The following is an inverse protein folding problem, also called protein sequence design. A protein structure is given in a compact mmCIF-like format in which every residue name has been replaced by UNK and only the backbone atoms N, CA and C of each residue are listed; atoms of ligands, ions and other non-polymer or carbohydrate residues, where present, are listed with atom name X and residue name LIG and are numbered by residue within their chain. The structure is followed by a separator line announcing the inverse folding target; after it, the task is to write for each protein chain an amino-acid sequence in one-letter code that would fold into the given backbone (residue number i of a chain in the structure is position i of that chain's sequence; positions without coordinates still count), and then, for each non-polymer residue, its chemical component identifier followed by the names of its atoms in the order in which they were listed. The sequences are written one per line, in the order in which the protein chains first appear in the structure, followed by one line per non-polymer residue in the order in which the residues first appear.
data_IF_383117512402
#
_entry.id   IF_383117512402
#
_cell.length_a   1.000
_cell.length_b   1.000
_cell.length_c   1.000
_cell.angle_alpha   90.00
_cell.angle_beta   90.00
_cell.angle_gamma   90.00
#
_symmetry.space_group_name_H-M   'P 1'
#
loop_
_entity.id
_entity.type
_entity.pdbx_description
1 polymer ?
#
# COMPACT_ATOMS: atom_id res chain seq x y z
N UNK A 1 -43.55 -10.72 5.77
CA UNK A 1 -43.34 -10.47 3.97
C UNK A 1 -42.62 -9.68 3.80
N UNK A 2 -41.44 -10.05 3.58
CA UNK A 2 -39.74 -8.83 2.62
C UNK A 2 -39.88 -8.65 1.69
N UNK A 3 -40.24 -8.00 0.37
CA UNK A 3 -40.52 -7.99 -0.92
C UNK A 3 -39.03 -7.87 -1.46
N UNK A 4 -38.18 -8.88 -1.98
CA UNK A 4 -36.81 -9.22 -2.60
C UNK A 4 -37.28 -8.15 -3.77
N UNK A 5 -36.34 -6.69 -4.12
CA UNK A 5 -36.42 -6.20 -5.27
C UNK A 5 -34.81 -6.67 -5.91
N UNK A 6 -35.38 -7.79 -7.12
CA UNK A 6 -33.98 -8.69 -8.03
C UNK A 6 -33.75 -6.91 -8.87
N UNK A 7 -32.50 -5.92 -8.58
CA UNK A 7 -31.90 -5.35 -9.81
C UNK A 7 -31.10 -5.97 -10.64
N UNK A 8 -32.19 -6.08 -11.69
CA UNK A 8 -31.28 -6.70 -12.92
C UNK A 8 -30.57 -5.82 -13.69
N UNK A 9 -29.07 -6.25 -13.29
CA UNK A 9 -27.88 -5.08 -14.30
C UNK A 9 -27.75 -6.02 -15.77
N UNK A 10 -28.18 -5.23 -16.86
CA UNK A 10 -28.03 -5.60 -18.24
C UNK A 10 -27.08 -5.60 -18.26
N UNK A 11 -25.89 -6.43 -18.88
CA UNK A 11 -24.94 -6.63 -19.07
C UNK A 11 -24.76 -6.04 -20.99
N UNK A 12 -24.29 -4.35 -20.54
CA UNK A 12 -23.50 -4.10 -22.31
C UNK A 12 -22.40 -4.47 -22.45
N UNK A 13 -22.57 -5.49 -23.69
CA UNK A 13 -21.35 -5.91 -24.46
C UNK A 13 -20.86 -4.50 -25.68
N UNK A 14 -20.18 -3.97 -25.11
CA UNK A 14 -19.72 -2.81 -26.21
C UNK A 14 -18.72 -3.65 -26.85
N UNK A 15 -18.85 -3.84 -27.87
CA UNK A 15 -17.92 -4.50 -29.28
C UNK A 15 -17.09 -3.43 -29.60
N UNK A 16 -15.67 -3.27 -29.16
CA UNK A 16 -14.84 -2.61 -29.45
C UNK A 16 -14.71 -2.68 -30.95
N UNK A 17 -14.79 -2.35 -31.69
CA UNK A 17 -14.44 -2.47 -33.27
C UNK A 17 -12.98 -1.75 -33.44
N UNK A 18 -12.19 -3.10 -33.80
CA UNK A 18 -10.86 -2.92 -33.70
C UNK A 18 -9.91 -2.28 -34.96
N UNK A 19 -9.64 -0.87 -34.63
CA UNK A 19 -9.15 0.31 -35.21
C UNK A 19 -7.72 -0.21 -35.46
N UNK A 20 -7.67 -0.29 -36.76
CA UNK A 20 -5.78 -0.89 -37.34
C UNK A 20 -5.38 0.87 -37.99
N UNK A 21 -4.46 1.26 -37.10
CA UNK A 21 -3.91 1.88 -37.66
C UNK A 21 -2.77 1.75 -38.56
N UNK A 22 -2.40 2.36 -40.39
CA UNK A 22 -2.46 2.13 -41.20
C UNK A 22 -0.57 3.16 -40.82
N UNK A 23 0.22 2.54 -40.65
CA UNK A 23 1.56 2.85 -40.99
C UNK A 23 2.04 3.69 -41.52
N UNK A 24 1.57 4.66 -42.29
CA UNK A 24 2.10 5.94 -43.37
C UNK A 24 3.81 6.32 -43.13
N UNK A 25 4.87 5.05 -43.57
CA UNK A 25 6.13 5.48 -43.66
C UNK A 25 6.53 6.60 -44.49
N UNK A 26 6.08 8.02 -43.68
CA UNK A 26 7.14 9.52 -44.53
C UNK A 26 8.27 9.44 -44.18
N UNK A 27 8.57 9.75 -45.60
CA UNK A 27 10.45 9.61 -45.24
C UNK A 27 10.97 11.28 -45.04
N UNK A 28 11.21 10.47 -43.61
CA UNK A 28 11.33 12.46 -43.58
C UNK A 28 13.32 12.58 -43.83
N UNK A 29 13.00 13.68 -44.71
CA UNK A 29 14.20 14.40 -44.64
C UNK A 29 15.15 14.76 -43.51
N UNK A 30 16.18 14.39 -42.58
CA UNK A 30 16.90 14.92 -42.20
C UNK A 30 17.89 16.07 -42.25
N UNK A 31 17.21 17.03 -41.73
CA UNK A 31 17.94 18.38 -41.26
C UNK A 31 19.57 18.03 -40.46
N UNK A 32 20.72 17.92 -41.21
CA UNK A 32 22.00 18.18 -40.96
C UNK A 32 21.81 19.16 -39.67
N UNK A 33 21.76 18.95 -38.29
CA UNK A 33 21.22 20.19 -37.42
C UNK A 33 22.90 19.77 -36.95
N UNK A 34 23.94 20.92 -37.01
CA UNK A 34 25.69 21.01 -36.47
C UNK A 34 25.70 21.06 -35.31
N UNK A 35 25.75 19.88 -34.68
CA UNK A 35 25.22 19.81 -32.63
C UNK A 35 26.90 19.99 -32.26
N UNK A 36 27.77 20.55 -32.77
CA UNK A 36 28.95 20.44 -32.43
C UNK A 36 28.86 21.47 -31.12
N UNK A 37 28.91 20.65 -29.47
CA UNK A 37 29.27 20.74 -28.15
C UNK A 37 28.76 20.23 -27.25
N UNK A 38 27.29 19.60 -27.51
CA UNK A 38 26.70 19.16 -26.09
C UNK A 38 26.85 17.26 -25.92
N UNK A 39 27.58 16.69 -27.08
CA UNK A 39 27.28 15.49 -27.01
C UNK A 39 28.49 14.21 -26.30
N UNK A 40 29.00 15.46 -25.28
CA UNK A 40 30.00 14.81 -24.85
C UNK A 40 29.75 14.87 -22.91
N UNK A 41 28.70 15.35 -22.57
CA UNK A 41 28.17 16.23 -21.02
C UNK A 41 27.41 14.78 -20.85
N UNK A 42 25.92 14.46 -21.73
CA UNK A 42 25.27 13.63 -21.92
C UNK A 42 25.46 12.30 -21.44
N UNK A 43 26.50 11.37 -22.20
CA UNK A 43 27.06 10.01 -22.30
C UNK A 43 27.79 9.40 -20.40
N UNK A 44 28.45 10.77 -19.50
CA UNK A 44 28.60 10.31 -18.59
C UNK A 44 27.08 10.40 -17.62
N UNK A 45 26.27 10.92 -17.90
CA UNK A 45 25.30 11.40 -16.58
C UNK A 45 24.44 10.37 -16.97
N UNK A 46 24.16 9.63 -17.99
CA UNK A 46 23.30 8.07 -17.75
C UNK A 46 24.54 7.07 -17.54
N UNK A 47 25.96 7.00 -17.29
CA UNK A 47 26.47 5.92 -16.57
C UNK A 47 26.08 6.07 -15.27
N UNK A 48 25.80 7.34 -14.49
CA UNK A 48 25.82 7.97 -13.09
C UNK A 48 24.15 7.50 -12.86
N UNK A 49 23.17 7.78 -13.44
CA UNK A 49 22.14 7.97 -12.48
C UNK A 49 21.23 6.44 -12.91
N UNK A 50 21.71 5.87 -14.44
CA UNK A 50 21.22 4.76 -13.92
C UNK A 50 21.29 3.74 -13.34
N UNK A 51 22.70 3.54 -12.43
CA UNK A 51 22.86 2.32 -11.90
C UNK A 51 21.32 2.52 -10.35
N UNK A 52 22.04 4.13 -10.14
CA UNK A 52 21.42 4.58 -9.05
C UNK A 52 19.94 4.48 -9.11
N UNK A 53 18.97 4.49 -9.71
CA UNK A 53 17.63 4.35 -10.49
C UNK A 53 16.96 2.58 -10.86
N UNK A 54 17.81 2.15 -10.81
CA UNK A 54 17.78 0.47 -11.21
C UNK A 54 17.87 -0.06 -9.64
N UNK A 55 18.70 0.18 -8.58
CA UNK A 55 18.86 0.35 -7.70
C UNK A 55 17.86 0.27 -6.61
N UNK A 56 17.23 1.68 -6.89
CA UNK A 56 15.77 2.37 -6.36
C UNK A 56 14.63 0.98 -6.69
N UNK A 57 14.64 0.66 -8.09
CA UNK A 57 14.17 0.27 -8.49
C UNK A 57 14.08 -1.48 -7.49
N UNK A 58 15.15 -2.15 -7.84
CA UNK A 58 15.09 -3.44 -7.23
C UNK A 58 14.90 -3.09 -5.30
N UNK A 59 15.62 -2.36 -4.49
CA UNK A 59 15.21 -2.06 -3.55
C UNK A 59 13.68 -2.06 -3.11
N UNK A 60 13.05 -1.28 -4.29
CA UNK A 60 11.42 -0.82 -4.03
C UNK A 60 10.68 -1.91 -4.01
N UNK A 61 10.92 -3.46 -5.20
CA UNK A 61 10.56 -4.24 -4.83
C UNK A 61 10.64 -5.02 -3.57
N UNK A 62 11.72 -5.31 -3.33
CA UNK A 62 12.55 -5.88 -2.33
C UNK A 62 11.59 -5.73 -1.62
N UNK A 63 11.71 -4.72 -0.83
CA UNK A 63 10.73 -3.81 0.07
C UNK A 63 9.50 -3.65 0.26
N UNK A 64 8.84 -4.29 -0.92
CA UNK A 64 7.12 -4.31 -1.35
C UNK A 64 6.67 -5.66 -0.75
N UNK A 65 7.19 -6.55 -1.17
CA UNK A 65 7.54 -8.11 -0.84
C UNK A 65 7.63 -8.14 0.79
N UNK A 66 8.37 -7.47 1.60
CA UNK A 66 8.79 -7.46 2.86
C UNK A 66 7.05 -6.60 3.57
N UNK A 67 6.37 -5.56 3.03
CA UNK A 67 5.72 -5.03 3.48
C UNK A 67 4.78 -5.73 3.55
N UNK A 68 4.39 -6.50 2.37
CA UNK A 68 3.04 -7.19 2.52
C UNK A 68 2.74 -8.30 2.87
N UNK A 69 4.42 -9.28 2.99
CA UNK A 69 4.62 -10.17 3.99
C UNK A 69 4.32 -9.53 5.55
N UNK A 70 4.88 -8.91 5.76
CA UNK A 70 4.55 -8.26 7.35
C UNK A 70 2.51 -7.37 7.29
N UNK A 71 1.87 -7.17 6.59
CA UNK A 71 1.06 -6.81 6.76
C UNK A 71 -0.10 -8.27 6.48
N UNK A 72 0.29 -8.90 6.01
CA UNK A 72 -0.50 -10.32 5.81
C UNK A 72 -0.35 -10.69 7.61
N UNK A 73 0.90 -10.93 8.29
CA UNK A 73 1.27 -11.02 9.52
C UNK A 73 0.53 -10.26 10.86
N UNK A 74 0.25 -8.96 10.47
CA UNK A 74 -0.54 -8.12 11.12
C UNK A 74 -1.34 -8.12 11.18
N UNK A 75 -2.39 -8.36 9.98
CA UNK A 75 -3.54 -8.61 10.33
C UNK A 75 -4.20 -9.98 10.51
N UNK A 76 -3.65 -11.19 10.52
CA UNK A 76 -3.22 -12.28 10.96
C UNK A 76 -3.45 -12.26 12.63
N UNK A 77 -2.39 -11.66 12.64
CA UNK A 77 -2.16 -11.47 14.49
C UNK A 77 -3.59 -11.10 15.21
N UNK A 78 -4.09 -9.53 14.54
CA UNK A 78 -5.33 -9.19 15.10
C UNK A 78 -6.47 -9.69 14.99
N UNK A 79 -6.64 -10.56 13.72
CA UNK A 79 -8.07 -11.67 14.19
C UNK A 79 -7.49 -12.81 14.83
N UNK A 80 -6.31 -13.38 14.95
CA UNK A 80 -6.40 -14.39 16.10
C UNK A 80 -6.64 -13.84 17.63
N UNK A 81 -6.53 -12.54 17.69
CA UNK A 81 -7.16 -11.79 19.14
C UNK A 81 -8.62 -11.85 18.67
N UNK A 82 -8.87 -11.94 18.26
CA UNK A 82 -10.78 -11.00 17.94
C UNK A 82 -10.92 -12.50 17.82
N UNK A 83 -10.86 -13.39 17.05
CA UNK A 83 -11.00 -15.30 17.33
C UNK A 83 -11.21 -15.72 18.92
N UNK A 84 -10.21 -15.23 19.76
CA UNK A 84 -10.31 -15.76 21.15
C UNK A 84 -11.22 -14.90 21.83
N UNK A 85 -11.42 -13.61 21.44
CA UNK A 85 -12.60 -12.81 22.34
C UNK A 85 -13.80 -13.83 22.17
N UNK A 86 -14.27 -13.87 20.90
CA UNK A 86 -15.52 -14.54 20.52
C UNK A 86 -15.53 -16.47 21.01
N UNK A 87 -14.05 -16.85 21.09
CA UNK A 87 -14.32 -17.90 21.72
C UNK A 87 -14.54 -18.54 23.37
N UNK A 88 -14.55 -16.98 23.89
CA UNK A 88 -14.63 -16.71 25.23
C UNK A 88 -15.81 -15.92 25.38
N UNK A 89 -16.74 -15.91 24.51
CA UNK A 89 -18.01 -15.29 24.71
C UNK A 89 -17.93 -13.62 25.13
N UNK A 90 -16.56 -12.83 24.67
CA UNK A 90 -16.14 -11.58 25.24
C UNK A 90 -16.90 -10.99 23.28
N UNK A 91 -17.58 -9.84 23.79
CA UNK A 91 -17.88 -9.02 22.62
C UNK A 91 -16.82 -8.38 21.77
N UNK A 92 -16.65 -8.84 20.25
CA UNK A 92 -15.13 -8.61 19.11
C UNK A 92 -16.03 -7.50 18.82
N UNK A 93 -16.76 -6.62 18.85
CA UNK A 93 -17.40 -6.00 17.43
C UNK A 93 -16.70 -5.08 17.29
N UNK A 94 -16.41 -4.49 18.20
CA UNK A 94 -15.34 -2.84 18.20
C UNK A 94 -14.13 -3.52 17.42
N UNK A 95 -13.25 -4.76 17.56
CA UNK A 95 -12.53 -5.06 17.10
C UNK A 95 -12.00 -5.56 15.69
N UNK A 96 -13.76 -6.07 15.30
CA UNK A 96 -13.37 -6.30 14.02
C UNK A 96 -13.68 -4.99 13.09
N UNK A 97 -14.68 -4.18 13.61
CA UNK A 97 -14.71 -2.64 13.03
C UNK A 97 -13.35 -2.04 13.03
N UNK A 98 -12.48 -2.19 13.62
CA UNK A 98 -10.81 -1.55 14.06
C UNK A 98 -9.98 -2.36 13.15
N UNK A 99 -10.52 -3.64 12.76
CA UNK A 99 -9.52 -4.30 12.03
C UNK A 99 -9.50 -3.67 10.93
N UNK A 100 -10.90 -4.00 10.49
CA UNK A 100 -11.21 -3.75 8.79
C UNK A 100 -10.61 -2.58 8.31
N UNK A 101 -10.99 -1.09 9.18
CA UNK A 101 -10.37 0.05 9.26
C UNK A 101 -8.50 -0.13 9.48
N UNK A 102 -8.19 -0.35 9.88
CA UNK A 102 -6.48 -0.65 9.99
C UNK A 102 -6.27 -1.58 8.56
N UNK A 103 -7.61 -2.16 7.76
CA UNK A 103 -6.45 -3.55 6.74
C UNK A 103 -6.93 -1.94 5.74
N UNK A 104 -8.16 -1.58 5.50
CA UNK A 104 -8.21 -0.33 4.75
C UNK A 104 -6.64 0.63 4.19
N UNK A 105 -6.42 1.16 5.12
CA UNK A 105 -5.36 2.09 6.03
C UNK A 105 -3.84 1.31 5.05
N UNK A 106 -4.00 -0.02 6.00
CA UNK A 106 -2.57 -0.71 5.78
C UNK A 106 -2.52 -1.35 4.20
N UNK A 107 -3.62 -1.48 2.94
CA UNK A 107 -3.75 -1.43 2.02
C UNK A 107 -3.55 -0.40 0.68
N UNK A 108 -4.13 0.75 1.52
CA UNK A 108 -3.85 2.57 0.67
C UNK A 108 -2.31 2.19 0.84
N UNK A 109 -2.03 2.10 1.72
CA UNK A 109 -0.01 2.34 1.97
C UNK A 109 0.26 1.31 0.63
N UNK A 110 0.27 0.30 0.94
CA UNK A 110 0.91 -0.81 -0.24
C UNK A 110 0.62 -0.67 -1.35
N UNK A 111 -0.61 0.04 -2.06
CA UNK A 111 -0.99 0.03 -2.92
C UNK A 111 -0.36 1.40 -3.51
N UNK A 112 0.05 2.62 -2.62
CA UNK A 112 0.96 4.06 -2.82
C UNK A 112 2.36 3.49 -3.19
N UNK A 113 2.70 2.64 -2.16
CA UNK A 113 4.22 2.17 -2.39
C UNK A 113 4.18 1.30 -3.55
N UNK A 114 3.29 0.59 -4.29
CA UNK A 114 3.08 -0.03 -5.62
C UNK A 114 3.44 1.35 -6.93
N UNK A 115 2.80 2.10 -6.35
CA UNK A 115 2.61 3.28 -7.39
C UNK A 115 4.13 3.95 -7.54
N UNK A 116 4.54 4.66 -6.26
CA UNK A 116 6.14 4.94 -6.18
C UNK A 116 7.32 4.05 -7.20
N UNK A 117 6.82 2.09 -7.18
CA UNK A 117 7.95 1.72 -8.00
C UNK A 117 7.30 1.62 -9.44
N UNK A 118 6.41 1.66 -9.60
CA UNK A 118 5.88 2.01 -11.21
C UNK A 118 6.79 3.68 -11.33
N UNK A 119 6.63 4.83 -10.81
CA UNK A 119 7.37 6.26 -10.83
C UNK A 119 8.41 6.05 -11.45
N UNK A 120 9.27 4.90 -10.42
CA UNK A 120 10.88 4.92 -10.52
C UNK A 120 10.73 4.13 -11.74
N UNK A 121 10.21 3.62 -12.38
CA UNK A 121 9.91 2.44 -13.67
C UNK A 121 9.97 3.41 -15.03
N UNK A 122 9.12 4.27 -14.73
CA UNK A 122 9.05 5.49 -15.61
C UNK A 122 10.20 6.56 -15.65
N UNK A 123 10.61 6.61 -13.94
CA UNK A 123 11.83 7.82 -14.51
C UNK A 123 13.03 7.17 -14.86
N UNK A 124 13.15 5.98 -15.14
CA UNK A 124 14.19 5.42 -15.88
C UNK A 124 14.28 5.32 -17.30
N UNK A 125 12.64 5.34 -18.04
CA UNK A 125 12.59 5.92 -19.38
C UNK A 125 13.11 7.51 -19.89
N UNK A 126 12.90 7.64 -18.95
CA UNK A 126 13.66 9.62 -19.69
C UNK A 126 15.06 9.70 -18.89
N UNK A 127 15.37 8.78 -18.42
CA UNK A 127 17.05 9.16 -17.67
C UNK A 127 18.02 8.82 -18.97
N UNK A 128 17.64 8.89 -19.96
CA UNK A 128 19.11 8.87 -21.26
C UNK A 128 18.18 9.32 -22.21
N UNK A 129 18.93 10.18 -23.06
CA UNK A 129 18.76 10.91 -24.17
C UNK A 129 18.18 12.54 -24.12
N UNK A 130 18.04 13.16 -24.93
CA UNK A 130 17.46 14.65 -25.24
C UNK A 130 16.15 15.03 -23.71
N UNK A 131 15.36 13.74 -23.00
CA UNK A 131 14.17 14.28 -22.62
C UNK A 131 14.71 14.71 -21.18
N UNK A 132 15.52 15.64 -20.64
CA UNK A 132 15.97 15.98 -19.51
C UNK A 132 15.02 17.11 -18.78
N UNK A 133 13.50 17.42 -18.94
CA UNK A 133 12.30 18.14 -18.75
C UNK A 133 11.30 17.47 -18.16
N UNK A 134 11.18 16.25 -19.00
CA UNK A 134 10.42 14.94 -19.02
C UNK A 134 11.14 13.93 -17.39
N UNK A 135 12.75 14.17 -17.48
CA UNK A 135 13.22 13.58 -16.30
C UNK A 135 12.57 14.05 -14.92
N UNK A 136 12.79 15.40 -15.07
CA UNK A 136 12.83 16.45 -14.23
C UNK A 136 11.31 16.50 -13.42
N UNK A 137 9.96 16.31 -14.43
CA UNK A 137 8.57 16.16 -14.08
C UNK A 137 8.51 14.71 -13.46
N UNK A 138 8.52 13.92 -14.01
CA UNK A 138 8.95 12.48 -13.73
C UNK A 138 9.80 11.98 -11.86
N UNK A 139 11.08 12.78 -11.72
CA UNK A 139 11.26 13.17 -10.65
C UNK A 139 10.71 13.50 -9.74
N UNK A 140 10.11 14.80 -9.61
CA UNK A 140 9.01 15.66 -8.94
C UNK A 140 7.96 14.75 -8.19
N UNK A 141 7.86 13.93 -9.79
CA UNK A 141 6.00 12.70 -9.39
C UNK A 141 6.40 11.81 -8.55
N UNK A 142 7.49 11.26 -8.64
CA UNK A 142 8.32 10.38 -8.05
C UNK A 142 8.34 10.98 -6.13
N UNK A 143 9.13 12.04 -5.98
CA UNK A 143 9.34 12.45 -5.48
C UNK A 143 8.41 13.09 -3.92
N UNK A 144 6.95 13.30 -4.94
CA UNK A 144 5.94 13.56 -4.08
C UNK A 144 4.57 12.04 -3.87
N UNK A 145 5.02 11.15 -4.51
CA UNK A 145 4.50 9.70 -4.50
C UNK A 145 5.01 9.51 -3.15
N UNK A 146 6.22 9.48 -2.86
CA UNK A 146 7.06 8.55 -1.60
C UNK A 146 6.63 9.67 -0.27
N UNK A 147 6.33 10.87 -0.56
CA UNK A 147 5.58 11.68 0.85
C UNK A 147 4.65 11.51 1.15
N UNK A 148 3.51 10.65 0.15
CA UNK A 148 1.69 9.91 0.42
C UNK A 148 2.24 8.50 0.63
N UNK A 149 3.33 8.03 0.52
CA UNK A 149 3.44 6.36 1.23
C UNK A 149 3.62 6.88 2.87
N UNK A 150 4.98 8.03 2.94
CA UNK A 150 5.16 8.04 4.03
C UNK A 150 4.35 8.76 5.43
N UNK A 151 3.52 9.78 4.35
CA UNK A 151 2.12 9.85 5.49
C UNK A 151 1.04 9.05 5.54
N UNK A 152 0.60 7.46 4.82
CA UNK A 152 -0.33 6.85 5.32
C UNK A 152 0.13 6.06 6.08
N UNK A 153 1.86 5.91 5.91
CA UNK A 153 2.22 4.85 7.27
C UNK A 153 2.39 5.59 8.32
N UNK A 154 2.07 6.85 8.61
CA UNK A 154 2.15 7.57 9.90
C UNK A 154 0.81 7.43 10.40
N UNK A 155 0.00 7.27 9.19
CA UNK A 155 -1.85 7.21 9.67
C UNK A 155 -1.95 5.81 10.02
N UNK A 156 -1.61 4.94 9.72
CA UNK A 156 -1.52 3.36 10.47
C UNK A 156 -1.31 3.36 11.03
N UNK A 157 -0.06 3.58 11.73
CA UNK A 157 1.04 3.55 12.96
C UNK A 157 0.40 4.47 14.12
N UNK A 158 -0.66 5.80 13.62
CA UNK A 158 -1.21 6.38 14.75
C UNK A 158 -2.66 5.69 15.12
N UNK A 159 -3.35 5.14 13.96
CA UNK A 159 -4.68 4.06 14.67
C UNK A 159 -4.21 2.71 15.26
N UNK A 160 -2.64 2.15 14.76
CA UNK A 160 -2.37 1.17 15.48
C UNK A 160 -2.22 1.55 17.14
N UNK A 161 -1.59 2.36 17.48
CA UNK A 161 -1.36 2.80 18.69
C UNK A 161 -2.35 3.55 19.37
N UNK A 162 -3.05 3.91 18.94
CA UNK A 162 -3.89 4.61 19.79
C UNK A 162 -5.60 3.75 19.98
N UNK A 163 -5.69 3.68 18.67
CA UNK A 163 -7.02 2.20 19.14
C UNK A 163 -6.25 0.95 19.24
N UNK A 164 -6.09 0.22 18.27
CA UNK A 164 -5.97 -1.37 18.56
C UNK A 164 -4.82 -1.57 19.72
N UNK A 165 -4.28 -1.01 20.13
CA UNK A 165 -3.63 -1.74 20.99
C UNK A 165 -3.89 -1.53 22.46
N UNK A 166 -4.56 -0.02 22.35
CA UNK A 166 -5.23 0.31 23.65
C UNK A 166 -6.78 -0.75 24.29
N UNK A 167 -7.07 -1.10 22.99
CA UNK A 167 -8.17 -1.80 23.39
C UNK A 167 -7.55 -3.42 23.35
N UNK A 168 -6.88 -3.79 23.11
CA UNK A 168 -6.08 -5.22 23.68
C UNK A 168 -5.49 -4.71 25.17
N UNK A 169 -5.23 -3.68 25.14
CA UNK A 169 -4.74 -3.88 26.57
C UNK A 169 -5.57 -3.21 27.27
N UNK A 170 -6.84 -2.61 27.29
CA UNK A 170 -8.12 -2.88 28.15
C UNK A 170 -8.61 -4.61 28.41
N UNK A 171 -8.64 -5.28 27.23
CA UNK A 171 -9.31 -6.44 27.82
C UNK A 171 -8.17 -7.46 28.23
N UNK A 172 -7.03 -7.55 27.83
CA UNK A 172 -6.17 -7.97 29.18
C UNK A 172 -6.46 -7.61 30.57
N UNK A 173 -6.75 -6.63 31.08
CA UNK A 173 -7.02 -5.52 32.40
C UNK A 173 -8.13 -6.24 32.89
N UNK A 174 -9.14 -6.43 32.24
CA UNK A 174 -10.38 -7.13 32.28
C UNK A 174 -10.46 -8.46 32.93
N UNK A 175 -9.89 -9.45 31.98
CA UNK A 175 -9.57 -10.65 31.98
C UNK A 175 -8.76 -10.88 33.29
N UNK A 176 -7.77 -10.05 33.81
CA UNK A 176 -7.32 -10.29 34.90
C UNK A 176 -8.06 -9.82 35.62
N UNK A 177 -8.51 -8.83 36.20
CA UNK A 177 -9.95 -8.30 37.16
C UNK A 177 -10.83 -9.39 37.23
N UNK A 178 -11.63 -9.85 35.87
CA UNK A 178 -12.66 -10.98 36.22
C UNK A 178 -12.36 -12.12 36.80
N UNK A 179 -10.56 -12.67 36.29
CA UNK A 179 -9.83 -13.87 37.37
C UNK A 179 -9.77 -13.55 38.85
N UNK A 180 -9.34 -12.47 39.62
CA UNK A 180 -9.42 -12.41 40.74
C UNK A 180 -10.35 -12.26 41.08
N UNK A 181 -11.75 -11.13 40.63
CA UNK A 181 -12.68 -11.75 41.07
C UNK A 181 -13.27 -13.54 41.40
N UNK A 182 -13.39 -14.12 40.62
CA UNK A 182 -13.37 -15.69 40.64
C UNK A 182 -12.82 -15.98 41.71
N UNK A 183 -11.57 -15.82 41.64
CA UNK A 183 -10.96 -16.65 42.76
C UNK A 183 -11.67 -16.24 44.54
N UNK A 184 -11.64 -14.85 44.40
CA UNK A 184 -12.26 -14.15 45.61
C UNK A 184 -14.07 -14.83 45.81
N UNK A 185 -14.67 -15.10 44.88
CA UNK A 185 -15.93 -15.78 45.05
C UNK A 185 -15.88 -16.99 45.45
N UNK A 186 -14.62 -17.72 45.28
CA UNK A 186 -14.46 -19.29 45.20
C UNK A 186 -13.84 -19.98 46.50
N UNK A 187 -13.57 -18.99 47.40
CA UNK A 187 -12.94 -19.06 48.75
C UNK A 187 -14.32 -19.70 49.54
N UNK A 188 -14.42 -20.40 50.17
CA UNK A 188 -15.59 -20.67 50.77
C UNK A 188 -15.57 -19.94 51.80
N UNK A 189 -16.41 -19.69 52.38
CA UNK A 189 -16.44 -18.78 54.31
C UNK A 189 -16.79 -19.91 54.40
N UNK A 190 -15.49 -20.77 55.26
CA UNK A 190 -15.47 -21.75 56.42
C UNK A 190 -15.72 -20.63 57.82
N UNK A 191 -16.87 -20.19 57.75
CA UNK A 191 -17.73 -19.99 59.42
C UNK A 191 -18.05 -21.04 60.04
N UNK A 192 -17.02 -20.71 61.01
CA UNK A 192 -16.85 -21.79 62.17
C UNK A 192 -18.37 -22.06 63.26
#
# INVERSE_FOLDING_TARGET
MFAKKIIAVTLGVLIFASFSPSLVFGQTTSPTITSKAQGLKVSNWCAQILPKINNRILSSQAKLTKRQAWAVAIKQKIQNKINKLNANGEDSTKASADLLTFSGMVDKWLLDYKVYGEDLQALKQFSCGNSHGDFKKAMKKTNDQIKIVNQDKEVFKNFWATTLSKDFQVQNQLKFNNKLNKLKTATPSVVQ
#
